data_IF_391360377029
#
_entry.id   IF_391360377029
#
_cell.length_a   1.000
_cell.length_b   1.000
_cell.length_c   1.000
_cell.angle_alpha   90.00
_cell.angle_beta   90.00
_cell.angle_gamma   90.00
#
_symmetry.space_group_name_H-M   'P 1'
#
loop_
_entity.id
_entity.type
_entity.pdbx_description
1 polymer ?
#
# COMPACT_ATOMS: atom_id res chain seq x y z
N UNK A 1 -12.26 10.72 -1.18
CA UNK A 1 -12.52 9.40 -1.69
C UNK A 1 -13.03 8.03 -1.22
N UNK A 2 -14.49 8.10 -2.44
CA UNK A 2 -14.74 6.64 -1.88
C UNK A 2 -14.28 5.59 -1.83
N UNK A 3 -14.51 4.50 -1.40
CA UNK A 3 -13.31 3.05 -1.47
C UNK A 3 -13.97 2.54 -2.62
N UNK A 4 -15.21 2.69 -3.48
CA UNK A 4 -15.28 2.67 -4.82
C UNK A 4 -14.35 3.11 -5.71
N UNK A 5 -14.33 3.94 -5.47
CA UNK A 5 -13.57 4.59 -6.97
C UNK A 5 -12.00 4.34 -6.72
N UNK A 6 -11.84 4.32 -5.08
CA UNK A 6 -9.92 4.03 -5.37
C UNK A 6 -10.19 2.89 -5.63
N UNK A 7 -10.86 1.46 -6.03
CA UNK A 7 -10.83 0.29 -5.99
C UNK A 7 -10.74 0.38 -7.41
N UNK A 8 -11.70 0.87 -8.20
CA UNK A 8 -11.65 1.50 -9.69
C UNK A 8 -10.53 1.65 -10.16
N UNK A 9 -10.10 2.84 -9.50
CA UNK A 9 -8.95 3.34 -10.19
C UNK A 9 -7.46 2.28 -9.90
N UNK A 10 -7.91 1.60 -8.85
CA UNK A 10 -6.86 0.40 -8.84
C UNK A 10 -6.49 -0.73 -9.81
N UNK A 11 -8.10 -1.45 -10.27
CA UNK A 11 -8.38 -2.36 -11.17
C UNK A 11 -8.03 -1.75 -12.59
N UNK A 12 -7.85 -0.27 -12.94
CA UNK A 12 -7.41 -0.11 -13.88
C UNK A 12 -6.15 0.30 -14.25
N UNK A 13 -4.59 -0.22 -13.14
CA UNK A 13 -3.81 -0.14 -13.19
C UNK A 13 -3.10 -1.49 -13.56
N UNK A 14 -2.14 -1.59 -14.50
CA UNK A 14 -1.16 -2.85 -14.94
C UNK A 14 -0.70 -3.69 -14.14
N UNK A 15 -0.27 -4.42 -14.44
CA UNK A 15 0.06 -5.34 -12.91
C UNK A 15 2.03 -4.59 -12.87
N UNK A 16 2.05 -4.00 -13.36
CA UNK A 16 3.93 -3.47 -13.07
C UNK A 16 3.64 -2.70 -12.55
N UNK A 17 2.14 -1.55 -12.36
CA UNK A 17 2.27 -0.54 -11.83
C UNK A 17 1.80 -0.81 -10.84
N UNK A 18 1.17 -1.91 -10.45
CA UNK A 18 0.63 -2.40 -9.12
C UNK A 18 1.90 -2.71 -8.40
N UNK A 19 3.25 -3.18 -9.20
CA UNK A 19 4.18 -3.35 -8.25
C UNK A 19 4.75 -2.32 -8.19
N UNK A 20 4.75 -1.57 -8.61
CA UNK A 20 5.77 0.44 -8.43
C UNK A 20 5.05 0.39 -7.00
N UNK A 21 4.01 0.43 -7.13
CA UNK A 21 2.84 0.79 -5.33
C UNK A 21 3.12 0.03 -4.75
N UNK A 22 3.55 -0.94 -4.59
CA UNK A 22 3.31 -1.78 -3.59
C UNK A 22 5.28 -1.39 -3.24
N UNK A 23 5.64 -1.53 -3.96
CA UNK A 23 7.42 -0.92 -3.35
C UNK A 23 7.56 0.42 -3.14
N UNK A 24 6.69 1.17 -3.35
CA UNK A 24 6.85 2.48 -2.87
C UNK A 24 5.92 2.55 -1.21
N UNK A 25 5.10 1.74 -1.58
CA UNK A 25 4.23 1.77 -0.05
C UNK A 25 5.05 0.71 1.21
N UNK A 26 5.83 -0.28 0.67
CA UNK A 26 7.03 -1.01 1.44
C UNK A 26 7.68 0.09 1.95
N UNK A 27 8.39 1.14 1.09
CA UNK A 27 9.20 2.11 1.33
C UNK A 27 9.03 2.78 2.36
N UNK A 28 7.90 3.45 2.34
CA UNK A 28 7.17 4.23 3.15
C UNK A 28 6.93 3.70 4.34
N UNK A 29 6.53 2.31 5.05
CA UNK A 29 6.33 2.08 5.65
C UNK A 29 7.50 1.29 6.65
N UNK A 30 8.29 1.00 5.40
CA UNK A 30 9.41 0.91 6.56
C UNK A 30 10.45 2.15 6.88
N UNK A 31 10.14 3.33 6.21
CA UNK A 31 10.79 4.80 6.58
C UNK A 31 10.13 5.12 7.74
N UNK A 32 8.55 5.02 8.19
CA UNK A 32 7.60 5.06 9.24
C UNK A 32 8.03 4.17 10.62
N UNK A 33 8.52 3.12 10.03
CA UNK A 33 8.30 2.16 11.09
C UNK A 33 10.51 2.67 12.33
N UNK A 34 11.12 3.18 10.92
CA UNK A 34 12.17 3.64 11.89
C UNK A 34 12.09 5.36 12.46
N UNK A 35 11.16 5.66 11.74
CA UNK A 35 10.59 6.85 12.71
C UNK A 35 10.15 7.13 14.33
N UNK A 36 9.13 5.62 13.97
CA UNK A 36 8.37 4.81 15.21
C UNK A 36 9.24 4.31 16.40
N UNK A 37 10.59 3.60 16.06
CA UNK A 37 11.53 3.74 16.52
C UNK A 37 12.57 4.49 17.50
N UNK A 38 12.21 5.66 16.63
CA UNK A 38 13.33 6.64 17.22
C UNK A 38 12.36 7.82 17.78
N UNK A 39 11.43 7.32 18.53
CA UNK A 39 10.11 8.05 19.18
C UNK A 39 9.18 8.98 18.63
N UNK A 40 8.80 8.54 17.38
CA UNK A 40 7.73 9.83 16.70
C UNK A 40 6.32 8.94 17.22
N UNK A 41 5.70 9.22 17.91
CA UNK A 41 4.33 8.58 18.02
C UNK A 41 3.41 8.32 16.72
N UNK A 42 3.79 9.68 16.00
CA UNK A 42 2.35 10.17 14.71
C UNK A 42 2.74 8.91 13.64
N UNK A 43 3.63 8.36 13.65
CA UNK A 43 4.10 7.61 12.75
C UNK A 43 3.44 6.40 12.82
N UNK A 44 3.04 5.98 13.26
CA UNK A 44 2.30 4.60 13.87
C UNK A 44 0.58 5.14 13.14
N UNK A 45 0.11 6.02 13.39
CA UNK A 45 -0.68 6.40 12.97
C UNK A 45 -1.01 6.45 11.47
N UNK A 46 0.76 7.07 10.65
CA UNK A 46 0.80 7.09 9.36
C UNK A 46 0.27 5.90 8.66
N UNK A 47 0.78 4.75 9.39
CA UNK A 47 1.49 3.50 8.54
C UNK A 47 0.11 2.56 8.44
N UNK A 48 -1.18 3.15 9.17
CA UNK A 48 -2.29 2.16 9.34
C UNK A 48 -2.82 2.26 7.84
N UNK A 49 -2.83 3.63 7.13
CA UNK A 49 -3.63 3.49 5.68
C UNK A 49 -2.78 3.29 5.08
N UNK A 50 -1.65 3.37 5.04
CA UNK A 50 -0.58 2.58 4.15
C UNK A 50 -1.00 1.24 3.91
N UNK A 51 -1.11 0.90 4.85
CA UNK A 51 -1.19 -0.94 5.18
C UNK A 51 -2.26 -1.27 4.27
N UNK A 52 -3.40 -0.75 4.75
CA UNK A 52 -4.79 -1.03 4.23
C UNK A 52 -4.70 -0.44 2.44
N UNK A 53 -3.70 0.12 1.93
CA UNK A 53 -3.59 0.72 0.60
C UNK A 53 -2.72 -0.74 0.23
N UNK A 54 -1.49 -0.93 0.99
CA UNK A 54 -0.71 -2.51 -0.02
C UNK A 54 -1.53 -3.79 0.57
N UNK A 55 -2.39 -3.82 1.39
CA UNK A 55 -3.72 -5.28 1.62
C UNK A 55 -4.45 -4.97 -0.05
N UNK A 56 -5.01 -3.84 -0.38
CA UNK A 56 -6.24 -4.00 -1.32
C UNK A 56 -5.39 -3.77 -2.63
N UNK A 57 -4.23 -3.68 -2.70
CA UNK A 57 -3.16 -3.70 -4.41
C UNK A 57 -2.58 -5.04 -3.81
N UNK A 58 -1.84 -5.71 -3.11
CA UNK A 58 -1.81 -7.55 -3.15
C UNK A 58 -3.06 -8.05 -3.55
N UNK A 59 -4.34 -8.06 -2.96
CA UNK A 59 -5.77 -8.49 -3.31
C UNK A 59 -5.68 -8.64 -4.52
N UNK A 60 -5.81 -6.92 -5.29
CA UNK A 60 -5.81 -7.42 -6.87
C UNK A 60 -4.63 -7.97 -7.61
N UNK A 61 -3.63 -7.74 -7.08
CA UNK A 61 -2.61 -8.50 -7.61
C UNK A 61 -2.90 -10.04 -7.74
N UNK A 62 -3.27 -10.67 -6.51
CA UNK A 62 -3.57 -11.92 -6.80
C UNK A 62 -4.65 -11.98 -7.40
N UNK A 63 -5.70 -11.35 -7.75
CA UNK A 63 -7.11 -11.25 -8.52
C UNK A 63 -6.46 -11.43 -10.15
N UNK A 64 -5.30 -10.92 -10.32
CA UNK A 64 -4.82 -11.06 -11.67
C UNK A 64 -4.32 -12.26 -11.81
N UNK A 65 -3.70 -13.23 -11.07
CA UNK A 65 -3.15 -14.12 -11.42
C UNK A 65 -1.68 -14.38 -10.54
N UNK A 66 -1.15 -13.00 -10.00
CA UNK A 66 0.21 -12.50 -9.87
C UNK A 66 0.24 -13.22 -8.59
N UNK A 67 1.41 -13.69 -8.05
CA UNK A 67 2.03 -14.63 -6.84
C UNK A 67 3.40 -13.56 -6.54
N UNK A 68 3.22 -12.92 -5.45
CA UNK A 68 4.59 -12.33 -4.53
C UNK A 68 5.50 -12.93 -4.26
#
# INVERSE_FOLDING_TARGET
>A
MKITEQRNELRGLTVEDLRTRVRDLDDQIFRLRIQRATGQAEAGNKMRPLRKQLARIKTLLSEKGVKD
#
